data_IF_829578923985
#
_entry.id   IF_829578923985
#
_cell.length_a   1.000
_cell.length_b   1.000
_cell.length_c   1.000
_cell.angle_alpha   90.00
_cell.angle_beta   90.00
_cell.angle_gamma   90.00
#
_symmetry.space_group_name_H-M   'P 1'
#
loop_
_entity.id
_entity.type
_entity.pdbx_description
1 polymer ?
#
# COMPACT_ATOMS: atom_id res chain seq x y z
N UNK A 1 -5.81 37.22 -55.02
CA UNK A 1 -5.44 38.55 -54.40
C UNK A 1 -5.24 38.71 -52.87
N UNK A 2 -3.40 38.73 -52.35
CA UNK A 2 -3.64 38.66 -51.12
C UNK A 2 -3.90 40.16 -50.11
N UNK A 3 -4.94 40.26 -49.14
CA UNK A 3 -5.29 41.44 -48.36
C UNK A 3 -4.40 42.43 -47.73
N UNK A 4 -3.76 43.11 -48.37
CA UNK A 4 -2.79 44.25 -47.54
C UNK A 4 -3.44 44.36 -46.14
N UNK A 5 -2.57 43.82 -45.33
CA UNK A 5 -2.96 44.20 -43.88
C UNK A 5 -1.88 45.39 -43.43
N UNK A 6 -2.39 46.49 -43.29
CA UNK A 6 -2.60 47.81 -42.44
C UNK A 6 -2.65 47.92 -41.14
N UNK A 7 -1.41 48.16 -40.54
CA UNK A 7 -1.28 48.27 -39.02
C UNK A 7 -2.09 49.57 -38.22
N UNK A 8 -2.41 49.59 -36.72
CA UNK A 8 -3.40 50.25 -36.37
C UNK A 8 -2.69 51.73 -36.62
N UNK A 9 -1.61 52.44 -36.29
CA UNK A 9 -1.01 53.56 -36.71
C UNK A 9 -1.29 53.70 -37.84
N UNK A 10 -1.05 53.44 -39.06
CA UNK A 10 -1.39 53.41 -40.56
C UNK A 10 -2.89 54.36 -40.57
N UNK A 11 -3.92 53.42 -39.88
CA UNK A 11 -5.10 53.59 -40.02
C UNK A 11 -5.45 54.83 -39.50
N UNK A 12 -5.26 55.22 -38.30
CA UNK A 12 -5.33 56.42 -37.24
C UNK A 12 -4.44 57.62 -38.29
N UNK A 13 -3.38 57.74 -38.60
CA UNK A 13 -2.91 58.83 -39.39
C UNK A 13 -3.52 58.76 -40.27
N UNK A 14 -4.26 58.03 -41.46
CA UNK A 14 -4.81 58.38 -42.44
C UNK A 14 -6.38 59.15 -41.82
N UNK A 15 -6.98 58.68 -41.31
CA UNK A 15 -8.19 59.16 -40.46
C UNK A 15 -8.15 60.44 -39.77
N UNK A 16 -6.71 61.01 -39.33
CA UNK A 16 -6.21 62.07 -38.78
C UNK A 16 -6.03 63.31 -39.89
N UNK A 17 -5.72 62.90 -40.61
CA UNK A 17 -5.27 63.31 -42.15
C UNK A 17 -7.03 64.10 -43.40
N UNK A 18 -7.52 63.06 -43.11
CA UNK A 18 -9.11 63.09 -43.29
C UNK A 18 -9.75 64.46 -42.24
N UNK A 19 -9.21 64.29 -41.37
CA UNK A 19 -9.88 64.88 -40.12
C UNK A 19 -9.34 66.90 -40.66
N UNK A 20 -8.12 66.44 -40.78
CA UNK A 20 -7.15 67.95 -41.07
C UNK A 20 -7.40 68.13 -42.18
N UNK A 21 -8.51 67.73 -43.16
CA UNK A 21 -9.51 68.58 -44.46
C UNK A 21 -8.90 67.79 -45.87
N UNK A 22 -7.82 66.71 -45.80
CA UNK A 22 -7.70 65.93 -46.86
C UNK A 22 -8.68 65.58 -47.42
N UNK A 23 -9.43 65.14 -49.08
CA UNK A 23 -10.33 64.27 -49.08
C UNK A 23 -9.90 62.78 -49.42
N UNK A 24 -11.22 62.45 -49.09
CA UNK A 24 -10.82 60.60 -49.37
C UNK A 24 -10.35 60.25 -50.63
N UNK A 25 -10.50 60.75 -51.74
CA UNK A 25 -9.81 60.50 -53.01
C UNK A 25 -8.64 60.87 -53.53
N UNK A 26 -8.03 61.88 -52.42
CA UNK A 26 -6.72 62.25 -52.79
C UNK A 26 -5.75 60.88 -51.82
N UNK A 27 -6.36 60.86 -50.46
CA UNK A 27 -5.67 59.85 -49.49
C UNK A 27 -5.80 58.37 -49.94
N UNK A 28 -6.89 57.78 -50.88
CA UNK A 28 -6.71 56.79 -51.64
C UNK A 28 -6.04 56.69 -52.72
N UNK A 29 -5.61 57.39 -53.33
CA UNK A 29 -4.60 57.93 -54.29
C UNK A 29 -2.99 57.62 -53.80
N UNK A 30 -2.95 58.66 -52.61
CA UNK A 30 -1.76 59.24 -52.47
C UNK A 30 -1.39 57.70 -51.21
N UNK A 31 -2.00 56.69 -50.76
CA UNK A 31 -1.50 55.71 -49.70
C UNK A 31 -1.65 54.31 -50.44
N UNK A 32 -2.34 54.36 -51.99
CA UNK A 32 -2.89 53.20 -52.36
C UNK A 32 -4.04 52.62 -51.80
N UNK A 33 -4.76 52.67 -50.69
CA UNK A 33 -5.59 52.03 -50.50
C UNK A 33 -7.28 52.53 -50.49
N UNK A 34 -8.08 51.69 -51.12
CA UNK A 34 -9.63 52.21 -51.53
C UNK A 34 -10.59 53.06 -50.89
N UNK A 35 -10.78 53.91 -51.76
CA UNK A 35 -11.86 54.87 -50.92
C UNK A 35 -13.08 54.16 -49.55
N UNK A 36 -13.25 53.00 -49.66
CA UNK A 36 -14.60 51.96 -49.27
C UNK A 36 -13.59 51.58 -48.10
N UNK A 37 -12.43 51.41 -48.05
CA UNK A 37 -11.71 50.71 -46.96
C UNK A 37 -11.29 52.46 -46.07
N UNK A 38 -11.26 53.26 -46.25
CA UNK A 38 -11.16 55.01 -45.75
C UNK A 38 -11.97 54.78 -44.93
N UNK A 39 -13.25 54.70 -45.50
CA UNK A 39 -14.54 55.27 -44.96
C UNK A 39 -14.71 54.87 -43.73
N UNK A 40 -14.63 53.07 -43.87
CA UNK A 40 -14.61 52.05 -43.30
C UNK A 40 -13.77 52.88 -41.88
N UNK A 41 -12.22 53.10 -41.73
CA UNK A 41 -11.53 53.79 -40.53
C UNK A 41 -11.99 54.68 -40.38
N UNK A 42 -12.36 55.18 -40.92
CA UNK A 42 -13.35 56.74 -40.58
C UNK A 42 -14.48 56.59 -39.27
N UNK A 43 -15.56 55.77 -39.92
CA UNK A 43 -16.67 55.02 -39.28
C UNK A 43 -16.27 54.65 -38.20
N UNK A 44 -14.69 53.70 -37.98
CA UNK A 44 -14.26 52.62 -36.69
C UNK A 44 -13.63 53.82 -35.80
N UNK A 45 -12.58 54.97 -36.08
CA UNK A 45 -12.11 55.65 -35.29
C UNK A 45 -12.20 57.03 -35.33
N UNK A 46 -13.36 57.68 -35.66
CA UNK A 46 -14.25 58.79 -35.78
C UNK A 46 -14.89 58.32 -34.10
N UNK A 47 -15.04 59.79 -33.20
CA UNK A 47 -15.42 59.70 -31.43
C UNK A 47 -17.16 59.46 -32.28
N UNK A 48 -18.01 59.21 -30.89
CA UNK A 48 -18.87 58.59 -31.16
C UNK A 48 -20.37 60.23 -30.38
N UNK A 49 -21.02 60.86 -31.44
CA UNK A 49 -21.42 61.73 -30.26
C UNK A 49 -22.39 60.79 -29.28
N UNK A 50 -21.73 61.64 -27.62
CA UNK A 50 -22.62 61.99 -26.52
C UNK A 50 -21.59 60.71 -25.88
N UNK A 51 -20.38 60.42 -26.36
CA UNK A 51 -19.48 59.32 -25.41
C UNK A 51 -18.39 59.82 -25.07
N UNK A 52 -17.89 61.19 -25.19
CA UNK A 52 -16.32 61.80 -25.30
C UNK A 52 -15.65 62.06 -26.27
N UNK A 53 -14.56 61.15 -26.20
CA UNK A 53 -13.30 60.93 -26.77
C UNK A 53 -13.82 59.69 -27.43
N UNK A 54 -14.43 58.53 -27.08
CA UNK A 54 -14.29 57.50 -27.23
C UNK A 54 -14.64 57.21 -28.86
N UNK A 55 -13.61 56.19 -29.70
CA UNK A 55 -14.39 55.46 -30.92
C UNK A 55 -15.08 54.39 -30.73
N UNK A 56 -15.99 54.34 -31.66
CA UNK A 56 -16.98 53.04 -31.89
C UNK A 56 -15.90 51.99 -32.02
N UNK A 57 -14.59 51.81 -32.32
CA UNK A 57 -13.76 50.44 -32.22
C UNK A 57 -13.58 50.29 -30.26
N UNK A 58 -13.29 51.49 -29.58
CA UNK A 58 -13.02 51.23 -28.35
C UNK A 58 -13.88 50.98 -27.49
N UNK A 59 -15.21 51.29 -27.96
CA UNK A 59 -16.58 51.19 -27.07
C UNK A 59 -16.57 49.65 -27.30
N UNK A 60 -16.70 49.10 -28.59
CA UNK A 60 -16.44 47.44 -28.62
C UNK A 60 -15.61 46.86 -27.85
N UNK A 61 -14.31 47.23 -28.02
CA UNK A 61 -13.42 46.81 -27.18
C UNK A 61 -13.69 46.70 -26.03
N UNK A 62 -14.10 47.82 -25.20
CA UNK A 62 -14.50 47.75 -23.96
C UNK A 62 -15.73 47.20 -23.45
N UNK A 63 -17.24 46.88 -24.53
CA UNK A 63 -18.23 46.09 -24.20
C UNK A 63 -17.75 44.77 -24.17
N UNK A 64 -16.74 43.70 -25.25
CA UNK A 64 -16.15 42.84 -25.10
C UNK A 64 -15.34 42.64 -23.99
N UNK A 65 -14.86 42.89 -23.49
CA UNK A 65 -13.96 42.92 -22.22
C UNK A 65 -14.81 43.25 -21.02
N UNK A 66 -16.11 44.05 -20.54
CA UNK A 66 -16.62 44.09 -19.91
C UNK A 66 -17.96 42.59 -19.96
N UNK A 67 -18.07 42.10 -20.93
CA UNK A 67 -18.35 40.79 -21.17
C UNK A 67 -17.74 39.94 -20.40
N UNK A 68 -16.50 40.01 -20.77
CA UNK A 68 -15.21 38.99 -20.13
C UNK A 68 -15.56 39.04 -19.02
N UNK A 69 -15.12 39.73 -18.40
CA UNK A 69 -14.71 40.01 -16.71
C UNK A 69 -16.21 39.72 -16.53
N UNK A 70 -17.45 39.78 -16.80
CA UNK A 70 -18.72 39.41 -15.96
C UNK A 70 -19.33 38.18 -16.38
N UNK A 71 -18.61 37.26 -17.23
CA UNK A 71 -18.02 35.92 -17.32
C UNK A 71 -16.81 35.85 -16.62
N UNK A 72 -15.91 36.14 -16.12
CA UNK A 72 -14.86 35.67 -14.95
C UNK A 72 -15.43 35.91 -14.04
N UNK A 73 -16.49 36.46 -13.69
CA UNK A 73 -16.79 36.44 -12.24
C UNK A 73 -18.05 35.69 -11.93
N UNK A 74 -18.69 35.38 -12.88
CA UNK A 74 -20.20 34.64 -12.45
C UNK A 74 -19.25 33.45 -12.10
N UNK A 75 -18.18 32.44 -12.72
CA UNK A 75 -17.67 31.38 -12.85
C UNK A 75 -17.32 30.72 -11.27
N UNK A 76 -16.45 32.35 -10.58
CA UNK A 76 -16.25 31.78 -8.93
C UNK A 76 -17.50 32.15 -8.07
N UNK A 77 -18.55 33.07 -8.36
CA UNK A 77 -19.91 32.72 -7.55
C UNK A 77 -20.61 31.60 -6.81
N UNK A 78 -19.87 30.55 -8.08
CA UNK A 78 -20.66 28.99 -8.36
C UNK A 78 -20.27 28.38 -6.98
N UNK A 79 -19.17 28.93 -6.11
CA UNK A 79 -18.33 28.29 -5.20
C UNK A 79 -16.93 27.35 -5.03
N UNK A 80 -16.26 28.21 -6.06
CA UNK A 80 -15.09 26.76 -6.48
C UNK A 80 -14.06 27.48 -5.57
N UNK A 81 -13.76 28.75 -5.22
CA UNK A 81 -12.54 29.22 -4.54
C UNK A 81 -11.93 28.55 -3.56
N UNK A 82 -12.96 27.68 -2.61
CA UNK A 82 -12.66 27.04 -1.11
C UNK A 82 -12.78 25.26 -1.86
N UNK A 83 -12.59 25.29 -2.96
CA UNK A 83 -12.73 23.85 -3.54
C UNK A 83 -11.27 22.97 -3.81
N UNK A 84 -10.45 24.09 -4.34
CA UNK A 84 -9.71 23.66 -5.80
C UNK A 84 -8.26 22.98 -4.81
N UNK A 85 -7.94 23.46 -3.20
CA UNK A 85 -7.06 22.28 -2.79
C UNK A 85 -7.68 21.05 -2.75
N UNK A 86 -8.83 20.79 -2.69
CA UNK A 86 -9.37 19.32 -2.17
C UNK A 86 -10.08 18.34 -3.43
N UNK A 87 -9.96 19.06 -5.07
CA UNK A 87 -11.06 18.28 -5.86
C UNK A 87 -9.60 17.83 -6.61
N UNK A 88 -9.90 17.15 -6.93
CA UNK A 88 -9.09 15.92 -8.22
C UNK A 88 -9.44 16.31 -9.82
N UNK A 89 -8.42 16.50 -10.68
CA UNK A 89 -8.52 16.53 -11.89
C UNK A 89 -10.00 16.11 -12.38
N UNK A 90 -10.03 14.85 -12.47
CA UNK A 90 -11.00 14.14 -13.03
C UNK A 90 -12.25 14.81 -12.56
N UNK A 91 -12.43 15.49 -11.87
CA UNK A 91 -13.65 16.06 -10.75
C UNK A 91 -13.72 17.26 -11.25
N UNK A 92 -12.86 18.31 -11.83
CA UNK A 92 -12.71 19.17 -12.44
C UNK A 92 -13.21 19.30 -13.44
N UNK A 93 -12.49 18.13 -14.61
CA UNK A 93 -12.80 17.48 -15.29
C UNK A 93 -14.47 17.76 -16.33
N UNK A 94 -15.27 16.69 -14.98
CA UNK A 94 -16.30 16.89 -15.06
C UNK A 94 -17.51 17.69 -15.12
N UNK A 95 -16.87 18.76 -14.25
CA UNK A 95 -17.38 19.94 -13.92
C UNK A 95 -17.32 20.81 -15.42
N UNK A 96 -15.87 20.83 -15.70
CA UNK A 96 -15.89 21.81 -17.21
C UNK A 96 -16.61 21.13 -18.21
N UNK A 97 -17.14 20.16 -18.23
CA UNK A 97 -17.65 19.08 -18.76
C UNK A 97 -19.27 19.76 -19.27
N UNK A 98 -19.97 19.38 -17.71
CA UNK A 98 -21.39 19.72 -17.59
C UNK A 98 -21.67 21.14 -17.68
N UNK A 99 -20.30 22.25 -17.55
CA UNK A 99 -20.84 23.70 -17.90
C UNK A 99 -20.58 23.93 -19.22
N UNK A 100 -19.86 23.38 -20.10
CA UNK A 100 -19.53 23.44 -21.31
C UNK A 100 -20.55 24.20 -22.40
N UNK A 101 -21.95 23.72 -22.12
CA UNK A 101 -23.08 24.26 -22.84
C UNK A 101 -23.26 25.60 -22.54
N UNK A 102 -23.09 26.03 -21.60
CA UNK A 102 -23.66 27.65 -20.94
C UNK A 102 -22.01 28.22 -20.71
N UNK A 103 -20.82 27.92 -20.89
CA UNK A 103 -19.36 28.40 -20.63
C UNK A 103 -18.48 28.11 -22.13
N UNK A 104 -17.49 29.35 -21.82
CA UNK A 104 -16.17 28.37 -23.34
C UNK A 104 -15.56 27.70 -22.17
N UNK A 105 -15.03 26.68 -22.64
CA UNK A 105 -13.90 25.67 -22.24
C UNK A 105 -12.57 26.15 -21.94
N UNK A 106 -12.73 26.82 -22.86
CA UNK A 106 -11.14 27.82 -22.18
C UNK A 106 -11.11 29.02 -21.52
N UNK A 107 -12.41 29.38 -21.05
CA UNK A 107 -12.92 30.45 -19.99
C UNK A 107 -12.40 29.82 -18.49
N UNK A 108 -13.24 28.73 -18.54
CA UNK A 108 -13.09 27.71 -17.92
C UNK A 108 -11.89 26.79 -17.10
N UNK A 109 -10.94 26.65 -17.97
CA UNK A 109 -9.81 26.42 -18.09
C UNK A 109 -8.38 27.01 -17.27
N UNK A 110 -8.73 28.23 -17.75
CA UNK A 110 -8.56 29.30 -17.29
C UNK A 110 -8.53 29.71 -16.26
N UNK A 111 -9.70 30.05 -15.48
CA UNK A 111 -10.17 30.04 -14.40
C UNK A 111 -10.02 29.05 -13.38
N UNK A 112 -9.93 27.37 -13.33
CA UNK A 112 -9.41 26.57 -12.93
C UNK A 112 -8.09 26.33 -13.20
N UNK A 113 -7.48 27.43 -13.24
CA UNK A 113 -5.88 27.08 -13.87
C UNK A 113 -5.88 25.60 -13.95
N UNK A 114 -6.60 24.61 -15.06
CA UNK A 114 -6.59 23.44 -15.46
C UNK A 114 -5.95 23.75 -16.94
N UNK A 115 -4.45 22.78 -17.60
CA UNK A 115 -4.00 23.25 -18.64
C UNK A 115 -5.47 22.36 -19.94
N UNK A 116 -5.97 23.08 -20.88
CA UNK A 116 -6.50 23.08 -21.89
C UNK A 116 -6.29 21.60 -22.19
N UNK A 117 -4.47 20.97 -22.55
CA UNK A 117 -3.99 19.86 -22.86
C UNK A 117 -4.88 18.74 -22.28
N UNK A 118 -5.05 18.53 -20.49
CA UNK A 118 -5.42 17.78 -19.76
C UNK A 118 -6.89 17.53 -19.64
N UNK A 119 -7.78 18.87 -20.05
CA UNK A 119 -9.17 18.88 -20.51
C UNK A 119 -9.54 17.72 -21.51
N UNK A 120 -8.86 18.53 -22.68
CA UNK A 120 -9.01 17.69 -24.09
C UNK A 120 -8.49 16.07 -24.43
N UNK A 121 -7.19 15.97 -23.32
CA UNK A 121 -6.54 14.51 -23.59
C UNK A 121 -7.54 13.80 -22.53
N UNK A 122 -8.07 14.02 -21.73
CA UNK A 122 -9.35 13.30 -20.70
C UNK A 122 -10.27 12.39 -21.84
N UNK A 123 -10.46 12.97 -22.88
CA UNK A 123 -11.67 12.71 -23.69
C UNK A 123 -10.98 11.55 -24.96
N UNK A 124 -9.15 11.48 -24.69
CA UNK A 124 -8.92 11.08 -25.59
C UNK A 124 -8.32 9.18 -24.88
N UNK A 125 -8.44 9.40 -23.84
CA UNK A 125 -7.86 8.18 -23.10
C UNK A 125 -7.83 6.89 -23.87
N UNK A 126 -7.32 6.29 -24.64
CA UNK A 126 -7.33 5.24 -24.88
C UNK A 126 -7.35 4.11 -23.87
N UNK A 127 -8.29 3.40 -23.24
CA UNK A 127 -8.12 2.54 -22.41
C UNK A 127 -6.27 2.19 -22.43
N UNK A 128 -5.75 2.58 -21.20
CA UNK A 128 -4.67 2.60 -21.07
C UNK A 128 -3.89 1.20 -20.95
N UNK A 129 -3.31 0.45 -21.75
CA UNK A 129 -2.79 -1.47 -21.45
C UNK A 129 -2.26 -1.51 -20.02
N UNK A 130 -1.31 -0.03 -19.54
CA UNK A 130 -1.40 -0.22 -18.16
C UNK A 130 -2.20 -0.02 -17.33
N UNK A 131 -3.54 0.36 -17.38
CA UNK A 131 -4.69 0.16 -16.74
C UNK A 131 -5.45 -1.03 -16.54
N UNK A 132 -5.97 -1.78 -17.59
CA UNK A 132 -6.12 -2.80 -17.88
C UNK A 132 -5.25 -3.80 -17.07
N UNK A 133 -3.82 -3.80 -17.11
CA UNK A 133 -2.89 -4.32 -16.58
C UNK A 133 -2.86 -4.71 -14.90
N UNK A 134 -3.42 -3.47 -14.54
CA UNK A 134 -3.00 -2.76 -13.01
C UNK A 134 -4.30 -3.33 -12.35
N UNK A 135 -5.60 -3.80 -13.08
CA UNK A 135 -6.88 -4.06 -12.79
C UNK A 135 -6.86 -6.08 -12.81
N UNK A 136 -6.23 -6.34 -13.92
CA UNK A 136 -5.78 -8.10 -13.73
C UNK A 136 -4.89 -8.22 -12.27
N UNK A 137 -4.35 -7.50 -11.97
CA UNK A 137 -2.94 -7.16 -11.02
C UNK A 137 -3.66 -7.43 -10.01
N UNK A 138 -4.72 -5.93 -9.57
CA UNK A 138 -5.49 -6.02 -8.34
C UNK A 138 -6.43 -7.04 -8.32
N UNK A 139 -7.45 -7.71 -9.18
CA UNK A 139 -7.97 -8.94 -8.98
C UNK A 139 -7.12 -10.26 -8.34
N UNK A 140 -5.78 -10.60 -8.90
CA UNK A 140 -5.18 -11.79 -7.97
C UNK A 140 -4.33 -10.99 -7.16
N UNK A 141 -4.14 -9.62 -6.68
CA UNK A 141 -3.87 -9.37 -5.48
C UNK A 141 -4.93 -10.18 -4.37
N UNK A 142 -6.51 -9.21 -4.14
CA UNK A 142 -7.43 -9.65 -3.88
C UNK A 142 -7.44 -11.14 -3.44
N UNK A 143 -7.69 -11.97 -4.07
CA UNK A 143 -7.25 -13.49 -4.25
C UNK A 143 -6.72 -13.83 -3.04
N UNK A 144 -5.14 -13.08 -3.41
CA UNK A 144 -4.06 -13.96 -2.76
C UNK A 144 -4.73 -13.58 -1.27
N UNK A 145 -4.88 -11.99 -1.01
CA UNK A 145 -5.13 -11.68 0.27
C UNK A 145 -6.31 -12.18 0.88
N UNK A 146 -7.44 -12.28 -0.09
CA UNK A 146 -8.35 -13.09 1.03
C UNK A 146 -8.00 -14.62 0.97
N UNK A 147 -7.14 -15.85 0.36
CA UNK A 147 -6.62 -16.53 1.14
C UNK A 147 -5.49 -16.93 1.89
N UNK A 148 -5.15 -15.90 2.24
CA UNK A 148 -4.41 -14.80 3.14
C UNK A 148 -5.27 -14.83 4.84
N UNK A 149 -6.44 -14.96 4.69
CA UNK A 149 -7.43 -14.08 5.76
C UNK A 149 -6.80 -12.86 5.83
N UNK A 150 -6.19 -11.78 5.14
CA UNK A 150 -5.80 -10.27 5.18
C UNK A 150 -4.39 -10.78 5.94
N UNK A 151 -3.81 -11.90 6.06
CA UNK A 151 -2.70 -11.75 6.72
C UNK A 151 -1.23 -11.36 6.29
N UNK A 152 -1.32 -11.34 4.48
CA UNK A 152 -0.58 -11.14 3.78
C UNK A 152 -0.18 -9.75 3.16
N UNK A 153 1.16 -9.23 3.75
CA UNK A 153 1.18 -7.75 3.13
C UNK A 153 2.17 -7.60 1.31
N UNK A 154 2.14 -6.53 1.36
CA UNK A 154 2.76 -6.56 -0.24
C UNK A 154 4.39 -7.42 -0.58
N UNK A 155 5.07 -7.30 0.17
CA UNK A 155 6.13 -8.15 0.25
C UNK A 155 5.77 -9.69 0.23
N UNK A 156 5.26 -10.64 0.88
CA UNK A 156 4.77 -11.65 0.64
C UNK A 156 3.50 -11.75 -0.51
N UNK A 157 2.93 -11.07 -0.93
CA UNK A 157 1.70 -11.17 -2.22
C UNK A 157 2.60 -11.16 -3.37
N UNK A 158 3.72 -10.15 -3.61
CA UNK A 158 4.92 -10.01 -4.58
C UNK A 158 5.32 -11.53 -4.82
N UNK A 159 5.93 -12.28 -3.54
CA UNK A 159 6.50 -13.56 -3.83
C UNK A 159 5.69 -14.36 -4.45
N UNK A 160 4.26 -14.26 -3.92
CA UNK A 160 3.78 -15.13 -4.50
C UNK A 160 3.12 -14.99 -5.72
N UNK A 161 3.13 -14.10 -6.01
CA UNK A 161 3.11 -13.11 -7.63
C UNK A 161 4.15 -13.63 -8.37
N UNK A 162 5.38 -13.88 -7.73
CA UNK A 162 6.80 -14.21 -8.45
C UNK A 162 6.59 -15.63 -9.01
N UNK A 163 5.85 -16.23 -8.14
CA UNK A 163 6.19 -17.57 -8.28
C UNK A 163 4.85 -18.19 -9.47
N UNK A 164 4.07 -17.33 -9.25
CA UNK A 164 3.32 -17.07 -10.31
C UNK A 164 3.75 -16.29 -11.76
N UNK A 165 4.39 -16.22 -12.45
CA UNK A 165 5.24 -16.01 -13.32
C UNK A 165 4.93 -14.21 -13.33
N UNK A 166 5.18 -13.19 -12.43
CA UNK A 166 4.69 -12.10 -12.26
C UNK A 166 6.18 -11.14 -12.50
N UNK A 167 6.44 -10.75 -13.57
CA UNK A 167 7.82 -9.91 -14.13
C UNK A 167 7.63 -8.52 -13.31
N UNK A 168 6.94 -7.92 -13.01
CA UNK A 168 6.38 -6.48 -12.43
C UNK A 168 7.34 -6.02 -10.91
N UNK A 169 7.71 -5.00 -10.82
CA UNK A 169 8.20 -4.91 -9.53
C UNK A 169 7.61 -4.88 -8.19
N UNK A 170 8.00 -4.74 -7.10
CA UNK A 170 7.29 -4.84 -5.78
C UNK A 170 6.72 -3.49 -5.53
N UNK A 171 7.62 -2.14 -5.83
CA UNK A 171 6.43 -1.11 -5.74
C UNK A 171 5.28 -0.83 -6.66
N UNK A 172 4.93 -1.87 -8.01
CA UNK A 172 3.92 -1.39 -8.61
C UNK A 172 2.87 -2.15 -7.64
N UNK A 173 3.39 -3.23 -7.07
CA UNK A 173 2.58 -4.22 -6.10
C UNK A 173 1.86 -3.08 -4.74
N UNK A 174 3.07 -2.76 -4.38
CA UNK A 174 2.75 -1.58 -2.97
C UNK A 174 1.67 -0.62 -4.01
N UNK A 175 1.48 -0.19 -4.70
CA UNK A 175 0.79 0.91 -5.19
C UNK A 175 -0.70 0.92 -5.46
N UNK A 176 -0.77 -0.32 -6.37
CA UNK A 176 -1.79 -1.25 -6.31
C UNK A 176 -2.42 -1.13 -5.07
N UNK A 177 -2.10 -2.03 -4.06
CA UNK A 177 -2.39 -2.22 -2.65
C UNK A 177 -3.24 -0.91 -2.18
N UNK A 178 -2.39 0.19 -2.23
CA UNK A 178 -2.43 0.97 -1.69
C UNK A 178 -3.74 1.74 -2.18
N UNK A 179 -3.97 2.24 -3.84
CA UNK A 179 -4.85 2.50 -4.08
C UNK A 179 -6.28 1.95 -4.28
N UNK A 180 -6.31 0.57 -3.68
CA UNK A 180 -7.15 -0.37 -3.58
C UNK A 180 -7.31 -0.34 -2.12
N UNK A 181 -6.90 0.53 -1.12
CA UNK A 181 -7.14 0.40 0.48
C UNK A 181 -6.89 -1.15 1.07
N UNK A 182 -5.98 -1.81 0.40
CA UNK A 182 -5.56 -2.99 0.68
C UNK A 182 -4.45 -3.16 1.56
N UNK A 183 -4.22 -4.15 3.10
CA UNK A 183 -3.45 -3.55 3.83
C UNK A 183 -3.25 -4.71 4.77
N UNK A 184 -2.24 -5.11 5.51
CA UNK A 184 -2.31 -6.48 6.27
C UNK A 184 -2.95 -6.33 7.35
N UNK A 185 -3.63 -6.82 7.83
CA UNK A 185 -4.57 -6.75 9.36
C UNK A 185 -3.73 -7.35 10.19
N UNK A 186 -2.68 -7.37 10.18
CA UNK A 186 -1.48 -7.63 11.56
C UNK A 186 -1.52 -6.64 12.32
N UNK A 187 -2.03 -7.02 13.68
CA UNK A 187 -1.66 -5.84 15.13
C UNK A 187 -0.21 -6.18 15.40
N UNK A 188 0.28 -4.96 16.35
CA UNK A 188 1.27 -4.57 16.59
C UNK A 188 0.92 -4.35 18.34
N UNK A 189 1.03 -4.92 19.21
CA UNK A 189 0.98 -5.30 20.47
C UNK A 189 2.05 -5.08 21.78
N UNK A 190 1.61 -4.83 22.96
CA UNK A 190 2.69 -4.52 23.68
C UNK A 190 4.22 -5.44 24.56
N UNK A 191 5.46 -4.76 24.39
CA UNK A 191 6.29 -5.32 24.97
C UNK A 191 6.23 -5.31 26.85
N UNK A 192 6.29 -6.98 27.21
CA UNK A 192 6.22 -6.88 28.78
C UNK A 192 7.75 -6.46 29.36
N UNK A 193 7.73 -6.10 30.17
CA UNK A 193 9.13 -5.92 31.14
C UNK A 193 9.23 -6.94 31.76
N UNK A 194 10.82 -7.52 31.65
CA UNK A 194 10.91 -8.86 31.74
C UNK A 194 11.29 -8.73 33.42
N UNK A 195 10.77 -9.75 34.33
CA UNK A 195 10.55 -10.03 35.82
C UNK A 195 12.32 -10.59 35.80
N UNK A 196 13.18 -10.35 36.97
CA UNK A 196 14.54 -10.83 37.46
C UNK A 196 14.12 -12.02 38.34
N UNK A 197 14.07 -13.45 38.22
CA UNK A 197 14.40 -14.34 39.36
C UNK A 197 16.16 -14.65 39.34
N UNK A 198 16.84 -15.17 40.23
CA UNK A 198 18.00 -16.08 39.78
C UNK A 198 17.87 -17.46 39.58
N UNK A 199 18.41 -17.76 38.30
CA UNK A 199 18.23 -19.04 38.40
C UNK A 199 19.29 -19.70 37.35
N UNK A 200 19.68 -20.97 37.75
CA UNK A 200 21.12 -21.88 37.21
C UNK A 200 21.46 -21.59 36.74
N UNK A 201 23.01 -21.50 36.02
CA UNK A 201 23.46 -21.43 34.78
C UNK A 201 23.34 -22.78 34.77
N UNK A 202 22.82 -22.75 33.02
CA UNK A 202 22.87 -24.67 32.41
C UNK A 202 23.62 -24.24 31.19
N UNK A 203 24.08 -25.07 30.31
CA UNK A 203 25.25 -25.39 29.40
C UNK A 203 24.26 -24.31 27.63
N UNK A 204 24.33 -23.88 27.05
CA UNK A 204 24.14 -23.26 25.88
C UNK A 204 25.12 -23.88 24.93
N UNK A 205 24.77 -25.38 24.40
CA UNK A 205 25.46 -25.89 23.36
C UNK A 205 24.49 -25.03 21.88
N UNK A 206 23.71 -24.17 22.02
CA UNK A 206 23.00 -23.72 20.70
C UNK A 206 23.41 -22.80 20.57
N UNK A 207 24.46 -22.06 21.52
CA UNK A 207 25.68 -21.22 21.14
C UNK A 207 24.63 -20.04 20.10
N UNK A 208 23.31 -19.72 19.68
CA UNK A 208 22.85 -18.77 18.75
C UNK A 208 23.00 -18.98 17.28
N UNK A 209 23.54 -20.37 17.25
CA UNK A 209 23.80 -20.60 15.71
C UNK A 209 22.47 -22.01 15.92
N UNK A 210 21.47 -21.24 14.34
CA UNK A 210 20.27 -21.67 14.27
C UNK A 210 20.35 -22.75 13.03
N UNK A 211 21.29 -22.30 12.60
CA UNK A 211 21.59 -22.87 11.13
C UNK A 211 21.78 -24.64 11.41
N UNK A 212 21.20 -25.43 9.78
CA UNK A 212 21.28 -26.49 10.07
C UNK A 212 21.24 -27.15 8.91
N UNK A 213 21.77 -28.13 8.53
CA UNK A 213 22.45 -28.85 7.10
C UNK A 213 21.28 -29.50 6.99
N UNK A 214 20.21 -30.40 7.81
CA UNK A 214 19.23 -31.45 7.89
C UNK A 214 18.24 -30.89 8.64
N UNK A 215 16.94 -31.64 8.49
CA UNK A 215 15.67 -32.01 9.21
C UNK A 215 16.48 -32.62 10.95
N UNK A 216 15.69 -32.13 11.66
CA UNK A 216 15.78 -33.20 13.28
C UNK A 216 17.15 -32.92 13.89
N UNK A 217 17.91 -31.69 13.07
CA UNK A 217 19.13 -31.68 13.73
C UNK A 217 19.39 -30.42 15.27
N UNK A 218 18.41 -29.44 15.23
CA UNK A 218 18.26 -28.60 16.04
C UNK A 218 16.38 -28.41 16.67
N UNK A 219 15.88 -28.39 17.58
CA UNK A 219 14.58 -27.92 17.89
C UNK A 219 14.76 -27.12 18.64
N UNK A 220 13.26 -26.09 18.75
CA UNK A 220 13.74 -25.10 19.92
C UNK A 220 12.39 -25.04 20.54
N UNK A 221 11.99 -24.98 21.73
CA UNK A 221 10.86 -25.34 22.72
C UNK A 221 10.56 -24.09 23.47
N UNK A 222 9.23 -23.68 23.66
CA UNK A 222 9.13 -22.40 24.49
C UNK A 222 7.47 -22.55 25.10
N UNK A 223 7.18 -21.87 25.58
CA UNK A 223 5.65 -21.63 26.57
C UNK A 223 5.14 -20.12 26.02
N UNK A 224 4.04 -19.94 25.38
CA UNK A 224 3.56 -18.77 25.54
C UNK A 224 1.69 -18.78 25.88
N UNK A 225 1.67 -17.67 25.89
CA UNK A 225 0.29 -17.25 27.01
C UNK A 225 -1.07 -16.92 26.18
N UNK A 226 -1.66 -17.06 26.05
CA UNK A 226 -3.16 -16.99 25.30
C UNK A 226 -4.33 -16.80 25.87
N UNK A 227 -4.97 -15.99 26.72
CA UNK A 227 -6.27 -15.31 27.35
C UNK A 227 -7.30 -15.80 26.42
N UNK A 228 -7.88 -16.47 27.82
CA UNK A 228 -9.43 -16.80 27.41
C UNK A 228 -10.29 -16.26 28.38
N UNK A 229 -11.59 -15.53 27.90
CA UNK A 229 -12.98 -14.84 28.82
C UNK A 229 -13.26 -15.53 29.83
N UNK A 230 -13.32 -16.54 29.94
CA UNK A 230 -14.01 -17.43 30.98
C UNK A 230 -12.75 -18.18 30.97
N UNK A 231 -11.74 -19.02 30.48
CA UNK A 231 -10.90 -20.20 31.50
C UNK A 231 -9.37 -19.21 32.18
N UNK A 232 -9.40 -17.81 31.71
CA UNK A 232 -8.36 -17.10 32.13
C UNK A 232 -7.25 -17.35 31.13
N UNK A 233 -5.96 -17.30 31.78
CA UNK A 233 -4.88 -17.45 30.83
C UNK A 233 -4.35 -18.59 30.78
N UNK A 234 -4.03 -19.40 29.56
CA UNK A 234 -4.04 -20.82 29.05
C UNK A 234 -2.67 -20.86 28.57
N UNK A 235 -2.29 -21.41 28.00
CA UNK A 235 -0.68 -22.11 28.02
C UNK A 235 -0.32 -22.76 26.40
N UNK A 236 0.26 -22.31 25.47
CA UNK A 236 0.84 -23.17 24.41
C UNK A 236 2.22 -23.71 24.85
N UNK A 237 2.77 -24.49 24.86
CA UNK A 237 4.07 -25.36 24.71
C UNK A 237 4.28 -26.18 22.92
N UNK A 238 4.74 -25.39 22.42
CA UNK A 238 5.35 -25.79 21.43
C UNK A 238 6.93 -26.04 21.26
N UNK A 239 7.00 -27.06 19.81
CA UNK A 239 8.39 -27.20 19.44
C UNK A 239 8.52 -26.90 17.86
N UNK A 240 9.45 -25.97 17.32
CA UNK A 240 9.53 -25.94 16.29
C UNK A 240 11.21 -26.61 15.72
N UNK A 241 11.46 -27.06 14.42
CA UNK A 241 12.70 -27.84 13.72
C UNK A 241 13.08 -26.26 13.36
N UNK A 242 14.46 -26.49 13.61
CA UNK A 242 14.99 -25.21 13.11
C UNK A 242 15.37 -25.26 11.59
N UNK A 243 15.48 -26.48 10.95
CA UNK A 243 15.28 -26.19 9.51
C UNK A 243 14.36 -25.91 9.22
N UNK A 244 13.27 -26.72 8.74
CA UNK A 244 12.27 -26.56 8.35
C UNK A 244 11.11 -25.24 8.95
N UNK A 245 11.60 -24.63 10.08
CA UNK A 245 10.33 -23.63 10.38
C UNK A 245 9.06 -24.13 10.88
N UNK A 246 8.91 -25.32 10.49
CA UNK A 246 7.60 -26.31 11.13
C UNK A 246 7.42 -26.41 12.15
N UNK A 247 6.25 -26.43 12.87
CA UNK A 247 5.99 -26.56 14.72
C UNK A 247 6.07 -27.94 14.39
N UNK A 248 6.59 -28.76 14.95
CA UNK A 248 6.47 -30.59 14.75
C UNK A 248 6.12 -30.97 16.10
N UNK A 249 5.17 -30.46 17.19
CA UNK A 249 4.53 -30.62 18.25
C UNK A 249 4.50 -29.55 19.36
N UNK A 250 3.17 -29.88 19.39
CA UNK A 250 2.50 -28.71 20.81
C UNK A 250 1.68 -28.92 21.58
N UNK A 251 0.88 -28.43 22.64
CA UNK A 251 0.27 -28.98 23.26
C UNK A 251 -0.21 -27.16 23.99
N UNK A 252 -1.56 -26.98 24.20
CA UNK A 252 -2.48 -26.19 24.66
C UNK A 252 -3.30 -26.93 26.28
N UNK A 253 -2.69 -25.76 26.93
CA UNK A 253 -3.33 -26.54 28.56
C UNK A 253 -3.41 -25.18 29.02
N UNK A 254 -4.78 -25.57 30.53
CA UNK A 254 -5.28 -24.46 31.53
C UNK A 254 -4.09 -24.37 32.21
N UNK A 255 -3.20 -25.11 32.18
CA UNK A 255 -1.76 -25.04 33.50
C UNK A 255 -0.96 -25.12 32.63
N UNK A 256 0.71 -24.61 33.46
CA UNK A 256 1.80 -24.05 32.85
C UNK A 256 2.49 -25.08 33.37
N UNK A 257 2.59 -27.05 33.23
CA UNK A 257 2.83 -27.84 34.24
C UNK A 257 4.23 -28.50 33.49
N UNK A 258 4.83 -29.59 33.90
CA UNK A 258 5.84 -30.06 33.51
C UNK A 258 5.32 -30.79 32.00
N UNK A 259 4.37 -31.60 32.57
CA UNK A 259 3.54 -32.44 31.65
C UNK A 259 2.96 -31.66 30.49
N UNK A 260 2.84 -30.66 30.41
CA UNK A 260 2.54 -29.66 29.23
C UNK A 260 3.82 -29.41 28.13
N UNK A 261 4.81 -29.68 28.56
CA UNK A 261 5.97 -29.18 27.76
C UNK A 261 6.40 -30.87 27.22
N UNK A 262 5.98 -32.03 28.52
CA UNK A 262 6.56 -33.77 27.45
C UNK A 262 5.39 -33.53 26.82
N UNK A 263 4.12 -33.65 26.83
CA UNK A 263 2.97 -33.72 26.05
C UNK A 263 3.71 -33.40 24.53
N UNK A 264 3.97 -32.30 24.98
CA UNK A 264 4.28 -31.05 22.81
C UNK A 264 5.63 -31.77 22.60
N UNK A 265 6.83 -32.51 23.39
CA UNK A 265 8.08 -32.83 23.58
C UNK A 265 7.34 -34.72 22.72
N UNK A 266 6.50 -35.17 23.43
CA UNK A 266 6.33 -36.75 22.95
C UNK A 266 5.58 -36.38 21.69
N UNK A 267 4.90 -35.61 21.55
CA UNK A 267 3.61 -34.99 19.92
C UNK A 267 4.64 -34.83 18.71
N UNK A 268 6.11 -34.01 19.17
CA UNK A 268 7.14 -33.86 17.98
C UNK A 268 7.78 -35.06 17.72
N UNK A 269 8.37 -35.80 19.03
CA UNK A 269 8.74 -37.38 18.30
C UNK A 269 8.10 -38.17 17.59
N UNK A 270 6.60 -38.12 18.15
CA UNK A 270 5.73 -39.19 17.81
C UNK A 270 5.86 -38.86 15.87
N UNK A 271 5.83 -37.69 15.98
CA UNK A 271 5.52 -37.25 14.04
C UNK A 271 6.81 -36.99 13.54
N UNK A 272 8.15 -36.23 14.23
CA UNK A 272 9.24 -36.60 13.20
C UNK A 272 10.19 -37.83 13.47
N UNK A 273 9.93 -38.89 14.57
CA UNK A 273 10.90 -39.82 14.55
C UNK A 273 12.54 -39.22 14.24
N UNK A 274 12.90 -38.42 15.36
CA UNK A 274 14.22 -38.07 15.42
C UNK A 274 15.27 -39.16 15.84
N UNK A 275 16.37 -39.21 14.80
CA UNK A 275 17.96 -39.92 15.13
C UNK A 275 18.69 -39.10 16.63
N UNK A 276 19.19 -40.42 17.16
CA UNK A 276 19.87 -39.71 18.85
C UNK A 276 20.64 -38.33 18.08
N UNK A 277 20.97 -37.63 19.62
CA UNK A 277 21.75 -36.65 18.95
C UNK A 277 20.76 -35.19 18.69
N UNK A 278 20.22 -35.13 18.40
CA UNK A 278 18.80 -34.16 18.34
C UNK A 278 19.22 -32.85 19.56
N UNK A 279 19.57 -31.83 19.49
CA UNK A 279 19.70 -30.67 20.13
C UNK A 279 18.62 -30.27 20.62
N UNK A 280 17.82 -30.23 21.45
CA UNK A 280 17.01 -29.42 22.15
C UNK A 280 16.97 -28.01 23.03
N UNK A 281 16.69 -27.23 22.27
CA UNK A 281 16.92 -25.54 23.41
C UNK A 281 16.03 -25.09 23.59
N UNK A 282 15.86 -24.75 24.50
CA UNK A 282 14.37 -24.03 25.33
C UNK A 282 15.47 -22.87 26.33
N UNK A 283 14.09 -22.46 27.19
CA UNK A 283 14.61 -21.38 28.06
C UNK A 283 15.01 -21.66 29.28
N UNK A 284 14.92 -21.34 30.16
CA UNK A 284 15.63 -21.67 31.69
C UNK A 284 14.26 -21.95 32.64
N UNK A 285 13.17 -21.95 31.82
CA UNK A 285 11.85 -22.06 32.55
C UNK A 285 12.15 -23.24 33.52
N UNK A 286 11.20 -23.14 34.74
CA UNK A 286 10.87 -24.31 35.91
C UNK A 286 10.40 -25.65 34.95
N UNK A 287 9.63 -25.85 34.43
CA UNK A 287 8.77 -27.11 32.96
C UNK A 287 9.82 -27.38 32.75
N UNK A 288 11.19 -26.97 31.74
CA UNK A 288 12.33 -27.57 30.99
C UNK A 288 13.29 -27.85 31.79
N UNK A 289 13.47 -27.18 33.40
CA UNK A 289 14.79 -27.04 34.13
C UNK A 289 14.43 -28.59 35.05
N UNK A 290 13.39 -28.85 34.84
CA UNK A 290 12.54 -30.10 35.77
C UNK A 290 13.45 -31.43 35.88
N UNK A 291 13.71 -32.12 36.43
CA UNK A 291 14.21 -33.69 36.51
C UNK A 291 14.12 -34.43 35.68
N UNK A 292 12.16 -34.37 35.25
CA UNK A 292 11.36 -35.44 34.50
C UNK A 292 11.32 -35.22 33.38
N UNK A 293 11.51 -33.79 32.75
CA UNK A 293 11.97 -33.42 31.41
C UNK A 293 13.09 -34.07 30.68
N UNK A 294 14.23 -33.61 32.00
CA UNK A 294 15.68 -34.16 31.68
C UNK A 294 16.15 -35.49 31.30
N UNK A 295 15.24 -36.91 32.22
CA UNK A 295 14.90 -37.80 32.04
C UNK A 295 14.61 -38.19 30.75
N UNK A 296 13.19 -37.38 30.15
CA UNK A 296 12.41 -37.29 29.06
C UNK A 296 13.71 -37.09 27.72
N UNK A 297 14.50 -36.23 27.88
CA UNK A 297 15.87 -36.24 26.32
C UNK A 297 16.22 -36.93 27.06
N UNK A 298 17.07 -37.53 28.04
CA UNK A 298 17.67 -38.55 27.77
C UNK A 298 17.13 -39.96 27.42
N UNK A 299 15.96 -40.01 27.67
CA UNK A 299 15.24 -41.35 27.08
C UNK A 299 15.44 -41.52 25.68
N UNK A 300 15.33 -40.22 24.56
CA UNK A 300 15.23 -39.79 23.17
C UNK A 300 16.36 -39.57 22.92
N UNK A 301 17.45 -40.06 23.65
CA UNK A 301 18.77 -39.87 23.15
C UNK A 301 19.25 -38.15 22.41
N UNK A 302 18.55 -37.33 23.05
CA UNK A 302 18.73 -35.95 22.97
C UNK A 302 19.73 -34.97 24.03
N UNK A 303 20.26 -34.21 22.99
CA UNK A 303 21.33 -33.07 23.80
C UNK A 303 20.69 -31.81 24.41
N UNK A 304 20.50 -31.45 25.75
CA UNK A 304 19.69 -31.08 26.40
C UNK A 304 20.37 -29.35 25.86
N UNK A 305 20.07 -28.13 25.51
CA UNK A 305 20.57 -26.70 25.51
C UNK A 305 19.67 -25.96 26.24
N UNK A 306 20.32 -24.82 26.83
CA UNK A 306 19.64 -23.91 27.78
C UNK A 306 20.04 -22.28 27.00
N UNK A 307 18.77 -21.68 27.19
CA UNK A 307 19.27 -20.09 26.73
C UNK A 307 20.19 -19.44 27.93
N UNK A 308 20.85 -18.49 27.63
CA UNK A 308 21.16 -17.62 28.65
C UNK A 308 20.56 -16.79 29.55
N UNK A 309 20.97 -16.62 30.96
CA UNK A 309 19.56 -15.61 31.18
C UNK A 309 19.98 -14.55 30.88
N UNK A 310 18.93 -13.58 30.49
CA UNK A 310 18.31 -12.53 29.95
C UNK A 310 18.84 -12.15 28.64
N UNK A 311 19.36 -13.69 27.95
CA UNK A 311 19.56 -13.48 26.46
C UNK A 311 18.24 -13.66 25.73
N UNK A 312 17.48 -13.33 25.35
CA UNK A 312 16.41 -13.28 24.37
C UNK A 312 16.84 -13.91 23.27
N UNK A 313 17.63 -13.56 22.33
CA UNK A 313 18.00 -14.33 21.16
C UNK A 313 18.61 -15.28 20.79
N UNK A 314 18.78 -16.23 22.49
CA UNK A 314 19.27 -17.27 22.67
C UNK A 314 17.92 -18.39 21.66
N UNK A 315 16.76 -18.15 21.82
CA UNK A 315 15.47 -18.58 21.79
C UNK A 315 14.39 -18.55 20.31
N UNK A 316 15.16 -17.05 19.80
CA UNK A 316 14.52 -16.32 18.89
C UNK A 316 14.04 -17.12 17.84
N UNK A 317 14.13 -18.11 17.25
CA UNK A 317 13.57 -18.84 16.42
C UNK A 317 11.88 -19.23 16.62
N UNK A 318 11.55 -19.58 17.66
CA UNK A 318 10.49 -20.21 18.70
C UNK A 318 9.59 -18.69 18.63
N UNK A 319 10.75 -17.96 19.49
CA UNK A 319 10.23 -16.21 19.78
C UNK A 319 9.27 -15.85 18.42
N UNK A 320 10.23 -16.30 17.27
CA UNK A 320 9.29 -15.23 16.15
C UNK A 320 8.33 -15.74 15.98
N UNK A 321 8.04 -17.24 16.17
CA UNK A 321 6.60 -17.72 15.71
C UNK A 321 5.48 -17.79 16.98
N UNK A 322 5.94 -17.25 18.13
CA UNK A 322 4.90 -17.06 19.09
C UNK A 322 4.60 -15.43 18.80
N UNK A 323 5.52 -14.49 18.23
CA UNK A 323 5.45 -13.07 17.79
C UNK A 323 4.26 -13.32 16.30
N UNK A 324 4.57 -14.23 15.43
CA UNK A 324 3.58 -14.74 14.50
C UNK A 324 2.60 -14.42 14.91
N UNK A 325 2.52 -16.16 15.66
CA UNK A 325 0.67 -16.33 16.07
C UNK A 325 -0.11 -15.32 16.86
N UNK A 326 0.78 -14.55 17.79
CA UNK A 326 0.22 -13.78 18.00
C UNK A 326 -0.68 -12.47 17.36
N UNK A 327 0.44 -12.26 16.45
CA UNK A 327 -0.22 -10.80 15.48
C UNK A 327 -0.94 -11.50 14.64
N UNK A 328 -0.81 -12.92 13.86
CA UNK A 328 -1.87 -13.59 13.01
C UNK A 328 -2.83 -13.90 13.18
N UNK A 329 -3.48 -14.16 14.69
CA UNK A 329 -4.25 -14.99 15.17
C UNK A 329 -4.86 -14.88 16.40
N UNK A 330 -3.85 -14.45 17.54
CA UNK A 330 -4.34 -14.39 18.74
C UNK A 330 -5.31 -12.79 18.99
N UNK A 331 -3.96 -11.98 18.32
CA UNK A 331 -4.28 -11.02 19.19
C UNK A 331 -5.73 -10.07 17.89
N UNK A 332 -6.10 -10.93 16.56
CA UNK A 332 -7.40 -10.71 15.84
C UNK A 332 -8.45 -11.56 17.01
N UNK A 333 -8.59 -12.13 18.00
CA UNK A 333 -9.57 -12.88 17.91
C UNK A 333 -9.66 -13.09 19.85
N UNK A 334 -11.29 -13.08 20.12
CA UNK A 334 -11.47 -13.08 21.62
C UNK A 334 -12.11 -14.20 21.20
N UNK A 335 -10.95 -14.94 22.26
CA UNK A 335 -11.84 -16.55 22.69
C UNK A 335 -12.76 -16.11 24.20
N UNK A 336 -13.48 -16.74 23.94
CA UNK A 336 -14.46 -17.04 24.90
C UNK A 336 -13.89 -18.12 25.63
N UNK A 337 -13.84 -19.66 25.30
CA UNK A 337 -13.41 -20.90 26.75
C UNK A 337 -12.40 -21.13 25.37
N UNK A 338 -11.71 -21.98 26.15
CA UNK A 338 -10.59 -22.64 26.55
C UNK A 338 -10.49 -23.46 24.80
N UNK A 339 -12.03 -24.61 24.68
CA UNK A 339 -12.24 -25.50 23.79
C UNK A 339 -11.86 -24.17 22.34
N UNK A 340 -12.84 -23.20 22.38
CA UNK A 340 -13.03 -22.44 21.23
C UNK A 340 -11.16 -21.72 20.50
N UNK A 341 -10.56 -21.23 21.85
CA UNK A 341 -8.94 -21.45 21.38
C UNK A 341 -8.16 -22.58 21.16
N UNK A 342 -8.48 -23.49 21.93
CA UNK A 342 -8.04 -24.86 21.10
C UNK A 342 -8.26 -25.13 19.65
N UNK A 343 -9.30 -25.21 19.31
CA UNK A 343 -10.04 -25.10 17.75
C UNK A 343 -9.18 -24.29 17.01
N UNK A 344 -9.18 -23.27 17.31
CA UNK A 344 -8.55 -22.01 16.47
C UNK A 344 -6.90 -22.16 16.38
N UNK A 345 -6.27 -22.48 17.59
CA UNK A 345 -4.97 -22.51 17.18
C UNK A 345 -4.53 -24.06 16.37
N UNK A 346 -5.37 -25.08 16.68
CA UNK A 346 -4.94 -26.34 15.80
C UNK A 346 -5.12 -25.44 14.57
N UNK A 347 -6.24 -24.76 13.94
CA UNK A 347 -6.33 -24.40 12.70
C UNK A 347 -5.28 -23.50 12.05
N UNK A 348 -4.92 -22.66 12.67
CA UNK A 348 -3.64 -21.85 12.69
C UNK A 348 -2.15 -22.55 12.76
N UNK A 349 -2.20 -23.65 13.35
CA UNK A 349 -0.77 -24.40 13.16
C UNK A 349 -0.86 -24.95 12.20
N UNK A 350 -1.76 -25.96 12.20
CA UNK A 350 -1.79 -27.30 11.03
C UNK A 350 -2.53 -26.78 9.65
N UNK A 351 -3.04 -26.38 9.85
CA UNK A 351 -3.73 -25.66 8.44
C UNK A 351 -3.29 -24.34 7.58
N UNK A 352 -3.08 -22.96 8.68
CA UNK A 352 -2.45 -22.18 8.30
C UNK A 352 -0.82 -22.00 8.51
N UNK A 353 -0.23 -21.78 9.26
CA UNK A 353 1.11 -21.83 9.81
C UNK A 353 2.12 -22.82 9.01
N UNK A 354 1.63 -24.16 9.01
CA UNK A 354 2.65 -25.63 8.58
C UNK A 354 2.62 -25.75 7.18
N UNK A 355 1.16 -25.37 6.52
CA UNK A 355 0.63 -25.68 5.67
C UNK A 355 0.68 -24.43 3.82
N UNK A 356 0.00 -23.72 4.58
CA UNK A 356 -0.21 -22.54 3.59
C UNK A 356 0.70 -20.98 4.03
N UNK A 357 1.36 -20.90 4.89
CA UNK A 357 2.07 -19.83 5.22
C UNK A 357 3.35 -19.97 4.91
N UNK A 358 4.04 -19.04 3.91
CA UNK A 358 5.29 -18.65 3.44
C UNK A 358 6.20 -18.14 4.24
N UNK A 359 7.72 -18.57 4.33
CA UNK A 359 8.72 -18.10 5.34
C UNK A 359 10.05 -17.54 4.41
N UNK A 360 10.22 -16.03 4.51
CA UNK A 360 11.27 -16.14 3.76
C UNK A 360 12.61 -16.78 4.34
N UNK A 361 12.73 -16.96 5.46
CA UNK A 361 13.93 -17.73 5.74
C UNK A 361 14.20 -19.66 5.04
N UNK A 362 13.25 -19.61 4.53
CA UNK A 362 13.25 -20.64 3.27
C UNK A 362 12.52 -20.24 2.05
N UNK A 363 13.64 -19.71 1.55
CA UNK A 363 12.81 -19.37 0.11
C UNK A 363 11.25 -19.19 0.05
N UNK A 364 10.61 -18.65 0.82
CA UNK A 364 8.98 -18.64 0.80
C UNK A 364 8.49 -19.88 0.43
N UNK A 365 8.79 -21.34 1.06
CA UNK A 365 8.25 -22.01 0.63
C UNK A 365 7.17 -22.08 2.21
N UNK A 366 6.14 -22.84 2.24
CA UNK A 366 5.72 -23.42 3.76
C UNK A 366 6.58 -24.43 4.20
N UNK A 367 6.31 -24.29 5.40
CA UNK A 367 7.03 -25.33 6.24
C UNK A 367 7.08 -27.01 5.55
N UNK A 368 5.36 -27.36 5.75
CA UNK A 368 5.30 -28.75 4.86
C UNK A 368 6.34 -29.17 3.83
N UNK A 369 5.99 -27.81 2.45
CA UNK A 369 6.07 -28.19 1.65
C UNK A 369 8.46 -28.13 1.53
N UNK A 370 8.57 -27.52 2.73
CA UNK A 370 10.33 -26.91 2.71
C UNK A 370 10.17 -28.82 3.62
N UNK A 371 9.94 -29.53 4.24
CA UNK A 371 9.95 -30.26 4.76
C UNK A 371 10.13 -31.58 3.52
N UNK A 372 8.88 -31.47 2.85
CA UNK A 372 8.70 -32.85 1.78
C UNK A 372 9.66 -32.78 0.64
N UNK A 373 10.42 -31.33 0.25
CA UNK A 373 11.94 -31.18 -0.42
C UNK A 373 12.86 -31.67 0.43
N UNK A 374 13.39 -31.28 1.70
CA UNK A 374 14.09 -32.05 2.51
C UNK A 374 14.16 -33.28 1.93
N UNK A 375 12.85 -34.07 2.79
CA UNK A 375 13.02 -35.84 2.72
C UNK A 375 12.66 -36.17 1.31
N UNK A 376 12.59 -35.61 0.33
CA UNK A 376 13.16 -36.02 -0.85
C UNK A 376 14.22 -36.60 -1.62
N UNK A 377 15.03 -35.61 -0.83
CA UNK A 377 16.67 -34.87 -1.46
C UNK A 377 17.74 -35.80 -0.31
N UNK A 378 16.83 -36.29 0.79
CA UNK A 378 17.96 -37.12 1.72
C UNK A 378 17.72 -38.63 1.01
#
# INVERSE_FOLDING_TARGET
>A
MSQKKYNKEFKQTVVELYRAGTPVNQLASEYGVSEVTIYKWIKLHSPIEGTGELTAAEVAAIQKENLRLKQEVDIPKKGYDHIREKIDDQELIDHITKESEHQPVQLMCRILKMPKSTYYQSFHKKPNSYHAANEKLLARIRVIHKESDGRYGAPKIFQILKQEGYTGSIDRVQRVMRNAGIRSNITKKYRPTPTQKPVEERENVLGQDFTTETINEKWVADITYIHTVQDGWCYLASVLDCHTKKIIGYKFGRKMTVDLVLEALDNAVAAQNPAPGLIVHTDLGSQYTSEVFGERLKKYEMIPSFSRKGCPYDNACIESFHATLKKEEVYRTRYDRFETARVALFKYIEGWYNRKRIHGSIDYFTPDAYEKMCRAAA
#
